data_IF_450171117204
#
_entry.id   IF_450171117204
#
_cell.length_a   1.000
_cell.length_b   1.000
_cell.length_c   1.000
_cell.angle_alpha   90.00
_cell.angle_beta   90.00
_cell.angle_gamma   90.00
#
_symmetry.space_group_name_H-M   'P 1'
#
loop_
_entity.id
_entity.type
_entity.pdbx_description
1 polymer ?
#
# COMPACT_ATOMS: atom_id res chain seq x y z
N UNK A 1 -23.07 -34.29 50.93
CA UNK A 1 -23.50 -33.13 50.43
C UNK A 1 -22.15 -31.91 51.10
N UNK A 2 -21.20 -31.11 50.47
CA UNK A 2 -21.52 -30.81 49.12
C UNK A 2 -20.11 -30.55 48.89
N UNK A 3 -19.65 -30.73 47.62
CA UNK A 3 -18.52 -30.25 46.73
C UNK A 3 -17.04 -29.89 46.73
N UNK A 4 -16.57 -31.07 47.11
CA UNK A 4 -14.73 -31.12 46.46
C UNK A 4 -14.58 -31.10 45.27
N UNK A 5 -14.24 -30.07 44.57
CA UNK A 5 -13.08 -30.34 43.37
C UNK A 5 -13.62 -29.97 41.93
N UNK A 6 -13.48 -29.10 41.80
CA UNK A 6 -13.56 -27.96 40.40
C UNK A 6 -12.63 -27.18 39.97
N UNK A 7 -12.04 -26.80 40.55
CA UNK A 7 -10.99 -25.20 40.73
C UNK A 7 -9.66 -25.25 40.23
N UNK A 8 -9.06 -26.43 40.38
CA UNK A 8 -7.68 -26.84 39.77
C UNK A 8 -7.14 -27.26 38.93
N UNK A 9 -7.92 -27.84 37.50
CA UNK A 9 -7.29 -28.92 36.80
C UNK A 9 -7.93 -28.24 35.27
N UNK A 10 -7.40 -26.66 34.87
CA UNK A 10 -8.03 -25.99 33.70
C UNK A 10 -6.50 -25.15 33.57
N UNK A 11 -6.25 -25.24 33.65
CA UNK A 11 -4.24 -24.87 34.03
C UNK A 11 -3.73 -25.61 32.64
N UNK A 12 -4.16 -26.86 32.06
CA UNK A 12 -3.18 -27.15 31.19
C UNK A 12 -3.95 -28.07 29.52
N UNK A 13 -4.62 -26.82 28.84
CA UNK A 13 -4.34 -27.06 27.29
C UNK A 13 -4.21 -25.82 26.79
N UNK A 14 -2.54 -25.29 26.29
CA UNK A 14 -2.22 -24.56 25.93
C UNK A 14 -2.84 -24.47 24.19
N UNK A 15 -4.12 -24.64 23.88
CA UNK A 15 -4.44 -24.66 22.59
C UNK A 15 -5.58 -23.46 22.64
N UNK A 16 -5.01 -22.32 23.06
CA UNK A 16 -6.05 -20.61 23.83
C UNK A 16 -5.15 -19.58 23.01
N UNK A 17 -4.05 -19.93 23.12
CA UNK A 17 -2.96 -18.79 22.90
C UNK A 17 -2.83 -18.94 21.53
N UNK A 18 -2.08 -19.94 20.79
CA UNK A 18 -2.07 -20.04 19.27
C UNK A 18 -2.93 -19.99 18.18
N UNK A 19 -4.10 -20.46 18.50
CA UNK A 19 -5.30 -20.15 17.69
C UNK A 19 -5.98 -18.96 17.98
N UNK A 20 -5.83 -18.40 19.07
CA UNK A 20 -6.20 -17.09 19.27
C UNK A 20 -5.47 -15.92 18.58
N UNK A 21 -3.90 -16.17 18.46
CA UNK A 21 -2.84 -15.52 17.68
C UNK A 21 -3.62 -15.73 16.18
N UNK A 22 -3.88 -16.92 16.11
CA UNK A 22 -3.57 -17.13 14.44
C UNK A 22 -5.60 -16.35 13.91
N UNK A 23 -6.64 -16.59 14.92
CA UNK A 23 -7.43 -15.72 14.27
C UNK A 23 -6.96 -14.20 14.38
N UNK A 24 -6.34 -13.90 15.69
CA UNK A 24 -6.07 -12.06 15.42
C UNK A 24 -5.17 -11.49 14.30
N UNK A 25 -4.32 -12.50 13.85
CA UNK A 25 -3.67 -12.30 12.63
C UNK A 25 -4.33 -12.31 11.16
N UNK A 26 -5.61 -12.98 10.92
CA UNK A 26 -6.22 -14.11 10.25
C UNK A 26 -7.28 -12.43 10.17
N UNK A 27 -7.59 -11.88 11.05
CA UNK A 27 -9.06 -11.18 11.19
C UNK A 27 -7.79 -9.15 10.76
N UNK A 28 -6.81 -9.04 11.20
CA UNK A 28 -5.90 -8.21 11.00
C UNK A 28 -5.94 -7.99 9.23
N UNK A 29 -5.47 -9.31 8.90
CA UNK A 29 -5.24 -9.30 7.39
C UNK A 29 -6.44 -9.33 6.58
N UNK A 30 -8.19 -9.66 7.51
CA UNK A 30 -9.19 -9.80 6.73
C UNK A 30 -9.40 -7.69 6.40
N UNK A 31 -9.31 -7.58 7.87
CA UNK A 31 -9.48 -5.99 7.50
C UNK A 31 -8.73 -4.97 7.14
N UNK A 32 -7.46 -5.05 6.77
CA UNK A 32 -6.53 -4.64 5.71
C UNK A 32 -7.52 -5.09 4.01
N UNK A 33 -7.28 -5.87 4.30
CA UNK A 33 -7.98 -6.40 2.40
C UNK A 33 -9.84 -6.05 2.71
N UNK A 34 -11.05 -5.88 3.92
CA UNK A 34 -11.73 -5.33 3.81
C UNK A 34 -11.41 -3.83 3.16
N UNK A 35 -10.36 -2.97 4.08
CA UNK A 35 -10.42 -1.46 3.65
C UNK A 35 -9.78 -1.45 2.44
N UNK A 36 -8.76 -2.11 2.18
CA UNK A 36 -8.10 -2.40 0.76
C UNK A 36 -9.62 -2.52 -0.52
N UNK A 37 -10.55 -3.35 -0.62
CA UNK A 37 -12.01 -3.61 -1.23
C UNK A 37 -12.59 -2.41 -0.87
N UNK A 38 -12.93 -1.70 0.30
CA UNK A 38 -13.50 -1.42 0.28
C UNK A 38 -13.19 0.32 -0.24
N UNK A 39 -12.29 0.22 -0.14
CA UNK A 39 -11.47 2.08 -1.23
C UNK A 39 -11.92 1.80 -2.50
N UNK A 40 -11.08 0.08 -3.05
CA UNK A 40 -11.56 0.10 -4.31
C UNK A 40 -12.79 -0.07 -4.96
N UNK A 41 -14.13 -1.01 -4.07
CA UNK A 41 -15.59 -0.56 -4.18
C UNK A 41 -15.72 1.38 -4.29
N UNK A 42 -15.09 1.81 -3.31
CA UNK A 42 -15.76 3.01 -3.84
C UNK A 42 -15.31 3.95 -4.83
N UNK A 43 -14.33 3.23 -5.27
CA UNK A 43 -13.53 4.11 -6.46
C UNK A 43 -14.65 3.22 -7.63
N UNK A 44 -14.25 2.08 -7.75
CA UNK A 44 -15.39 1.27 -8.84
C UNK A 44 -16.56 1.60 -9.30
N UNK A 45 -17.63 1.74 -7.78
CA UNK A 45 -18.90 2.17 -7.53
C UNK A 45 -19.07 3.69 -8.32
N UNK A 46 -18.21 4.71 -8.10
CA UNK A 46 -18.20 6.25 -8.97
C UNK A 46 -17.83 5.76 -9.93
N UNK A 47 -16.99 5.28 -10.61
CA UNK A 47 -17.25 5.06 -12.13
C UNK A 47 -18.17 4.19 -13.09
N UNK A 48 -19.61 3.19 -12.23
CA UNK A 48 -20.00 2.71 -13.14
C UNK A 48 -21.41 4.20 -12.51
N UNK A 49 -21.14 5.62 -12.54
CA UNK A 49 -22.21 6.40 -12.13
C UNK A 49 -21.84 7.19 -13.49
N UNK A 50 -20.87 7.02 -14.29
CA UNK A 50 -20.89 7.95 -15.54
C UNK A 50 -20.52 7.29 -16.81
N UNK A 51 -21.82 6.55 -17.34
CA UNK A 51 -21.86 6.40 -18.72
C UNK A 51 -23.80 6.43 -18.65
N UNK A 52 -23.80 7.91 -19.05
CA UNK A 52 -25.04 8.36 -19.88
C UNK A 52 -24.24 7.12 -21.44
N UNK A 53 -25.27 6.62 -21.57
CA UNK A 53 -25.89 6.34 -23.50
C UNK A 53 -25.18 5.08 -23.89
N UNK A 54 -26.02 4.03 -23.78
CA UNK A 54 -26.13 2.96 -25.55
C UNK A 54 -27.01 1.97 -24.55
N UNK A 55 -27.94 1.94 -25.10
CA UNK A 55 -28.48 0.30 -24.97
C UNK A 55 -28.18 -0.47 -25.75
N UNK A 56 -27.47 -2.18 -25.41
CA UNK A 56 -27.74 -3.01 -25.99
C UNK A 56 -28.71 -3.84 -26.17
N UNK A 57 -29.58 -3.68 -27.08
CA UNK A 57 -30.30 -4.75 -28.05
C UNK A 57 -30.27 -6.08 -27.42
N UNK A 58 -31.53 -7.17 -27.21
CA UNK A 58 -30.68 -8.61 -26.88
C UNK A 58 -30.23 -9.37 -28.27
N UNK A 59 -29.07 -9.96 -28.24
CA UNK A 59 -28.82 -11.37 -29.10
C UNK A 59 -29.81 -11.86 -28.71
N UNK A 60 -30.54 -12.29 -29.62
CA UNK A 60 -31.20 -14.22 -29.91
C UNK A 60 -30.72 -14.78 -31.32
N UNK A 61 -30.57 -16.29 -31.24
CA UNK A 61 -30.24 -16.95 -32.16
C UNK A 61 -28.83 -17.43 -32.74
N UNK A 62 -28.61 -18.42 -32.14
CA UNK A 62 -28.42 -20.00 -32.56
C UNK A 62 -28.28 -20.20 -33.90
N UNK A 63 -27.43 -21.34 -34.56
CA UNK A 63 -27.37 -22.08 -35.56
C UNK A 63 -26.58 -22.05 -36.99
N UNK A 64 -25.68 -23.07 -37.54
CA UNK A 64 -24.78 -23.34 -38.51
C UNK A 64 -25.06 -22.84 -39.52
N UNK A 65 -23.67 -23.03 -40.86
CA UNK A 65 -23.44 -23.66 -41.60
C UNK A 65 -24.34 -23.64 -43.12
N UNK A 66 -24.00 -23.96 -44.31
CA UNK A 66 -22.65 -24.72 -44.97
C UNK A 66 -21.95 -23.96 -46.03
N UNK A 67 -21.03 -24.83 -46.66
CA UNK A 67 -19.97 -24.66 -47.49
C UNK A 67 -20.41 -23.63 -48.84
N UNK A 68 -19.55 -23.12 -49.74
CA UNK A 68 -20.09 -22.95 -51.46
C UNK A 68 -18.68 -21.91 -51.88
N UNK A 69 -17.86 -22.12 -52.73
CA UNK A 69 -17.22 -22.21 -54.04
C UNK A 69 -17.00 -20.64 -53.94
N UNK A 70 -15.81 -20.87 -53.80
CA UNK A 70 -14.55 -19.52 -54.99
C UNK A 70 -15.34 -19.28 -56.09
N UNK A 71 -15.20 -17.87 -56.64
CA UNK A 71 -13.78 -17.66 -57.22
C UNK A 71 -12.81 -16.38 -57.35
N UNK A 72 -11.53 -16.92 -58.24
CA UNK A 72 -10.66 -15.86 -58.18
C UNK A 72 -10.77 -14.51 -58.65
N UNK A 73 -10.73 -13.61 -57.58
CA UNK A 73 -10.12 -12.05 -58.52
C UNK A 73 -8.92 -11.22 -57.92
N UNK A 74 -8.17 -12.06 -59.29
CA UNK A 74 -6.94 -10.90 -59.37
C UNK A 74 -6.38 -9.39 -58.55
N UNK A 75 -5.17 -10.29 -57.71
CA UNK A 75 -4.20 -9.29 -57.54
C UNK A 75 -3.18 -9.68 -57.38
N UNK A 76 -2.56 -9.03 -58.67
CA UNK A 76 -0.84 -9.52 -58.59
C UNK A 76 -0.06 -8.56 -57.53
N UNK A 77 0.96 -9.39 -57.02
CA UNK A 77 1.97 -9.06 -55.82
C UNK A 77 3.15 -9.53 -56.17
N UNK A 78 4.20 -8.62 -57.17
CA UNK A 78 5.60 -9.37 -56.86
C UNK A 78 5.94 -10.04 -55.65
N UNK A 79 7.03 -10.71 -55.76
CA UNK A 79 7.52 -11.88 -54.79
C UNK A 79 8.85 -10.68 -54.29
N UNK A 80 8.85 -10.35 -52.77
CA UNK A 80 10.05 -9.86 -52.28
C UNK A 80 10.96 -10.89 -52.09
N UNK A 81 12.04 -10.79 -51.35
CA UNK A 81 13.49 -11.40 -51.10
C UNK A 81 13.08 -11.65 -50.16
N UNK A 82 13.91 -12.90 -48.93
CA UNK A 82 13.72 -13.71 -47.74
C UNK A 82 14.88 -12.14 -46.85
N UNK A 83 14.34 -11.72 -45.83
CA UNK A 83 14.98 -11.14 -45.32
C UNK A 83 16.16 -12.27 -43.96
N UNK A 84 17.17 -11.57 -44.07
CA UNK A 84 18.20 -12.28 -42.88
C UNK A 84 17.85 -12.20 -41.69
N UNK A 85 17.96 -12.86 -40.51
CA UNK A 85 17.90 -12.47 -39.29
C UNK A 85 18.75 -11.77 -38.82
N UNK A 86 18.63 -10.39 -38.54
CA UNK A 86 19.40 -9.78 -37.40
C UNK A 86 19.76 -10.33 -35.86
N UNK A 87 20.63 -10.66 -35.20
CA UNK A 87 20.99 -11.15 -34.52
C UNK A 87 21.66 -9.90 -33.61
N UNK A 88 20.60 -8.87 -33.07
CA UNK A 88 20.80 -7.42 -32.22
C UNK A 88 20.80 -8.02 -30.97
N UNK A 89 22.45 -8.78 -30.45
CA UNK A 89 22.62 -8.40 -29.11
C UNK A 89 22.46 -7.77 -27.97
N UNK A 90 21.49 -7.81 -27.00
CA UNK A 90 20.74 -7.57 -26.02
C UNK A 90 22.23 -7.73 -24.34
N UNK A 91 22.56 -6.58 -24.83
CA UNK A 91 23.67 -6.26 -23.44
C UNK A 91 22.78 -6.10 -22.29
N UNK A 92 23.25 -6.72 -21.37
CA UNK A 92 22.11 -7.65 -19.98
C UNK A 92 23.22 -6.87 -18.76
N UNK A 93 24.18 -5.36 -18.82
CA UNK A 93 24.83 -4.44 -18.57
C UNK A 93 24.06 -3.28 -18.30
N UNK A 94 22.67 -3.10 -18.58
CA UNK A 94 22.19 -1.64 -18.26
C UNK A 94 21.68 -1.80 -16.69
N UNK A 95 22.08 -0.60 -15.65
CA UNK A 95 20.81 -0.63 -14.67
C UNK A 95 19.37 -0.35 -14.97
N UNK A 96 18.44 -1.05 -14.42
CA UNK A 96 17.29 -0.90 -14.56
C UNK A 96 17.04 0.66 -13.77
N UNK A 97 16.84 1.88 -14.43
CA UNK A 97 16.30 3.06 -14.17
C UNK A 97 15.69 3.22 -13.00
N UNK A 98 16.08 3.41 -11.70
CA UNK A 98 14.71 3.88 -10.63
C UNK A 98 13.59 4.49 -11.60
N UNK A 99 12.47 3.85 -10.97
CA UNK A 99 11.09 4.62 -11.23
C UNK A 99 11.22 5.63 -11.20
N UNK A 100 11.19 6.81 -11.92
CA UNK A 100 10.99 8.29 -11.63
C UNK A 100 9.84 8.67 -10.97
N UNK A 101 9.70 9.25 -10.06
CA UNK A 101 8.55 9.66 -9.47
C UNK A 101 7.82 10.46 -10.27
N UNK A 102 6.55 10.27 -9.88
CA UNK A 102 5.01 10.52 -11.26
C UNK A 102 4.81 11.56 -10.45
N UNK A 103 4.41 12.59 -11.02
CA UNK A 103 3.34 14.00 -10.42
C UNK A 103 4.04 14.79 -9.82
N UNK A 104 4.94 14.70 -9.69
CA UNK A 104 5.81 16.08 -8.72
C UNK A 104 6.14 17.06 -9.70
N UNK A 105 5.37 18.42 -9.13
CA UNK A 105 5.60 19.43 -10.06
C UNK A 105 7.58 20.02 -10.00
N UNK A 106 7.62 20.97 -11.21
CA UNK A 106 9.03 21.14 -11.13
C UNK A 106 9.29 22.34 -10.13
N UNK A 107 8.34 22.79 -9.27
CA UNK A 107 8.92 23.78 -8.32
C UNK A 107 8.78 23.04 -6.76
N UNK A 108 8.56 21.69 -6.94
CA UNK A 108 8.90 21.58 -6.02
C UNK A 108 10.06 20.84 -5.05
N UNK A 109 10.06 21.45 -4.27
CA UNK A 109 11.58 21.17 -2.97
C UNK A 109 11.77 19.52 -2.74
N UNK A 110 11.88 18.29 -3.48
CA UNK A 110 12.04 17.23 -3.03
C UNK A 110 12.45 17.00 -2.04
N UNK A 111 14.06 17.58 -2.05
CA UNK A 111 14.84 17.57 -1.11
C UNK A 111 14.66 17.56 0.15
N UNK A 112 14.17 19.14 0.42
CA UNK A 112 13.19 19.64 1.59
C UNK A 112 12.32 18.79 2.27
N UNK A 113 11.38 18.29 1.51
CA UNK A 113 10.23 17.34 1.24
C UNK A 113 11.01 16.24 2.48
N UNK A 114 11.61 15.62 1.55
CA UNK A 114 12.25 14.26 2.27
C UNK A 114 12.94 13.97 3.62
N UNK A 115 13.65 15.47 3.74
CA UNK A 115 14.02 15.69 5.12
C UNK A 115 13.33 16.06 6.04
N UNK A 116 11.66 17.03 5.98
CA UNK A 116 10.89 16.49 6.59
C UNK A 116 10.05 15.37 6.81
N UNK A 117 10.20 14.21 5.87
CA UNK A 117 9.35 12.83 5.82
C UNK A 117 10.43 12.17 6.80
N UNK A 118 11.72 12.40 6.77
CA UNK A 118 12.59 11.76 7.39
C UNK A 118 12.68 11.74 8.81
N UNK A 119 12.08 13.58 9.47
CA UNK A 119 11.80 14.07 10.61
C UNK A 119 10.82 13.74 11.37
N UNK A 120 10.17 13.09 10.53
CA UNK A 120 8.60 12.85 10.73
C UNK A 120 7.90 11.07 11.26
N UNK A 121 8.84 10.52 10.38
CA UNK A 121 9.44 9.22 10.88
C UNK A 121 10.24 8.90 12.20
N UNK A 122 11.01 9.23 12.52
CA UNK A 122 11.62 9.75 13.98
C UNK A 122 10.52 10.27 14.65
N UNK A 123 10.58 10.94 14.78
CA UNK A 123 9.47 11.47 16.11
C UNK A 123 8.12 10.65 16.04
N UNK A 124 7.45 10.25 14.61
CA UNK A 124 6.79 8.80 15.06
C UNK A 124 6.75 7.73 15.97
N UNK A 125 8.27 7.13 15.91
CA UNK A 125 8.64 6.09 16.64
C UNK A 125 9.11 6.51 17.95
N UNK A 126 9.43 7.84 18.15
CA UNK A 126 9.37 8.57 19.40
C UNK A 126 8.03 8.42 20.28
N UNK A 127 7.36 8.91 19.48
CA UNK A 127 5.98 9.18 20.12
C UNK A 127 5.30 7.97 20.41
N UNK A 128 5.49 7.19 19.57
CA UNK A 128 4.74 5.52 19.54
C UNK A 128 5.29 4.91 20.82
N UNK A 129 6.60 4.73 21.04
CA UNK A 129 7.51 4.50 22.53
C UNK A 129 7.10 4.77 23.78
N UNK A 130 6.76 6.29 23.70
CA UNK A 130 6.47 6.82 24.76
C UNK A 130 4.79 7.28 24.91
N UNK A 131 4.15 6.23 24.13
CA UNK A 131 2.58 6.42 23.82
C UNK A 131 2.12 7.88 23.58
N UNK A 132 3.13 8.64 23.32
CA UNK A 132 2.26 10.42 23.03
C UNK A 132 1.11 10.88 22.05
N UNK A 133 0.24 10.47 22.48
CA UNK A 133 -0.62 10.39 21.57
C UNK A 133 -1.23 11.75 21.01
N UNK A 134 -0.56 12.62 22.21
CA UNK A 134 -0.75 14.19 21.35
C UNK A 134 0.15 14.92 20.51
N UNK A 135 1.66 14.42 20.53
CA UNK A 135 2.57 14.86 19.27
C UNK A 135 1.92 14.05 18.30
N UNK A 136 1.33 12.69 18.09
CA UNK A 136 1.04 11.89 16.82
C UNK A 136 0.21 12.83 15.67
N UNK A 137 -1.07 13.45 17.07
CA UNK A 137 -1.69 13.94 16.31
C UNK A 137 -2.09 15.18 15.29
N UNK A 138 -0.62 15.94 15.96
CA UNK A 138 -0.05 17.27 15.49
C UNK A 138 0.39 16.88 13.88
N UNK A 139 0.98 15.91 13.43
CA UNK A 139 1.63 15.63 12.13
C UNK A 139 0.79 14.01 11.25
N UNK A 140 -0.43 14.04 12.51
CA UNK A 140 -1.19 12.61 11.04
C UNK A 140 -2.65 13.43 11.13
N UNK A 141 -3.35 12.73 9.66
CA UNK A 141 -4.28 12.41 9.47
C UNK A 141 -5.29 12.26 10.94
N UNK A 142 -6.62 12.83 10.99
CA UNK A 142 -7.44 12.31 11.95
C UNK A 142 -7.68 10.85 11.60
N UNK A 143 -7.75 10.05 10.52
CA UNK A 143 -8.09 8.42 10.40
C UNK A 143 -6.70 7.94 11.12
N UNK A 144 -5.54 8.17 10.60
CA UNK A 144 -4.31 7.73 10.86
C UNK A 144 -4.15 7.39 12.60
N UNK A 145 -4.41 8.73 13.21
CA UNK A 145 -4.17 9.47 14.42
C UNK A 145 -5.28 8.50 15.20
N UNK A 146 -6.64 8.24 15.14
CA UNK A 146 -7.88 7.08 15.74
C UNK A 146 -7.36 6.40 15.85
N UNK A 147 -6.43 4.86 14.50
CA UNK A 147 -5.98 4.19 14.21
C UNK A 147 -4.82 3.83 15.05
N UNK A 148 -3.88 4.74 15.23
CA UNK A 148 -2.60 4.60 16.29
C UNK A 148 -2.97 4.58 17.42
N UNK A 149 -4.36 5.67 18.03
CA UNK A 149 -4.48 5.74 19.21
C UNK A 149 -4.99 4.55 19.80
N UNK A 150 -5.79 3.87 19.29
CA UNK A 150 -6.50 2.69 19.07
C UNK A 150 -5.47 1.26 19.93
N UNK A 151 -4.42 1.50 18.32
CA UNK A 151 -3.17 0.45 18.92
C UNK A 151 -2.68 0.71 20.24
N UNK A 152 -1.96 2.27 20.46
CA UNK A 152 -1.42 2.49 21.36
C UNK A 152 -2.23 1.59 22.85
N UNK A 153 -3.66 2.27 23.47
CA UNK A 153 -4.51 1.90 23.95
C UNK A 153 -4.42 0.63 24.31
N UNK A 154 -4.49 -0.79 22.98
CA UNK A 154 -4.58 -1.80 23.48
C UNK A 154 -3.38 -2.28 24.04
N UNK A 155 -2.06 -1.52 23.24
CA UNK A 155 -0.81 -2.28 23.49
C UNK A 155 -0.96 -2.22 25.76
N UNK A 156 -1.60 -0.70 25.83
CA UNK A 156 -1.10 -0.60 27.33
C UNK A 156 -0.41 -0.35 28.15
N UNK A 157 -0.47 -0.56 29.21
CA UNK A 157 1.64 -0.27 29.70
C UNK A 157 2.42 -0.66 29.36
N UNK A 158 2.51 -1.76 28.34
CA UNK A 158 3.42 -2.21 27.64
C UNK A 158 4.33 -1.61 27.27
N UNK A 159 5.93 -1.41 27.38
CA UNK A 159 6.65 -0.37 26.99
C UNK A 159 7.19 -1.12 25.44
N UNK A 160 7.46 0.03 24.99
CA UNK A 160 7.41 -0.51 23.31
C UNK A 160 8.74 0.59 23.02
N UNK A 161 9.93 0.10 21.87
CA UNK A 161 10.96 0.70 21.75
C UNK A 161 11.27 0.72 20.67
N UNK A 162 11.92 1.30 19.83
CA UNK A 162 12.56 1.74 18.33
C UNK A 162 13.38 2.28 18.39
N UNK A 163 15.04 1.73 17.88
CA UNK A 163 15.77 2.56 17.50
C UNK A 163 16.18 2.65 16.14
N UNK A 164 16.24 4.09 15.31
CA UNK A 164 16.41 3.71 13.91
C UNK A 164 18.53 4.46 13.41
N UNK A 165 18.42 3.32 13.42
CA UNK A 165 19.88 2.71 12.86
C UNK A 165 20.16 3.55 12.15
N UNK A 166 19.40 3.35 10.55
CA UNK A 166 19.48 4.31 9.69
C UNK A 166 18.12 4.00 8.60
N UNK A 167 18.40 5.12 8.13
CA UNK A 167 16.84 5.48 7.06
C UNK A 167 17.07 6.21 5.76
N UNK A 168 16.37 5.24 4.81
CA UNK A 168 16.36 6.55 3.66
C UNK A 168 15.05 6.73 3.01
N UNK A 169 15.14 7.28 2.33
CA UNK A 169 13.41 8.06 2.31
C UNK A 169 14.00 8.50 0.45
N UNK A 170 12.92 7.93 -0.37
CA UNK A 170 12.64 8.22 -1.72
C UNK A 170 11.24 8.33 -2.12
N UNK A 171 11.40 9.48 -2.78
CA UNK A 171 9.97 9.79 -3.05
C UNK A 171 9.09 8.80 -4.27
N UNK A 172 8.15 7.99 -3.95
CA UNK A 172 7.71 7.84 -5.09
C UNK A 172 6.72 8.08 -6.05
N UNK A 173 5.93 9.39 -5.93
CA UNK A 173 5.10 10.33 -6.70
C UNK A 173 4.03 11.36 -5.88
N UNK A 174 3.61 12.37 -6.34
CA UNK A 174 2.73 13.19 -6.19
C UNK A 174 1.50 13.17 -6.73
N UNK A 175 0.42 12.50 -6.39
CA UNK A 175 -1.06 12.58 -6.92
C UNK A 175 -1.80 13.65 -6.86
N UNK A 176 -1.93 14.45 -7.50
CA UNK A 176 -2.86 15.72 -7.32
C UNK A 176 -4.80 14.94 -7.27
N UNK A 177 -5.45 15.19 -6.31
CA UNK A 177 -6.61 15.03 -6.22
C UNK A 177 -7.51 16.11 -5.75
N UNK A 178 -8.93 16.33 -6.21
CA UNK A 178 -9.83 17.61 -6.24
C UNK A 178 -9.71 18.21 -5.23
N UNK A 179 -9.52 17.64 -3.79
CA UNK A 179 -9.24 18.43 -2.46
C UNK A 179 -7.56 18.83 -2.05
N UNK A 180 -6.60 17.45 -2.12
CA UNK A 180 -5.69 17.39 -1.67
C UNK A 180 -4.59 16.83 -2.40
N UNK A 181 -3.30 16.79 -2.28
CA UNK A 181 -1.82 16.79 -2.88
C UNK A 181 -1.96 15.61 -1.81
N UNK A 182 -1.25 13.82 -2.43
CA UNK A 182 -0.78 12.91 -2.18
C UNK A 182 0.10 12.41 -2.30
N UNK A 183 1.34 12.91 -1.37
CA UNK A 183 2.68 12.47 -1.84
C UNK A 183 3.02 10.84 -1.45
N UNK A 184 3.84 10.00 -1.72
CA UNK A 184 4.06 8.43 -1.55
C UNK A 184 5.70 8.55 -1.41
N UNK A 185 5.97 8.08 0.18
CA UNK A 185 7.24 8.38 0.43
C UNK A 185 7.64 6.63 0.61
N UNK A 186 8.70 6.49 0.04
CA UNK A 186 9.14 5.18 0.71
C UNK A 186 10.37 4.82 2.00
N UNK A 187 10.20 4.49 2.27
CA UNK A 187 11.56 4.40 3.76
C UNK A 187 11.94 3.24 3.75
N UNK A 188 13.52 3.29 4.07
CA UNK A 188 13.93 1.76 3.86
C UNK A 188 15.13 1.48 5.02
N UNK A 189 15.55 0.89 5.83
CA UNK A 189 16.78 0.87 6.29
C UNK A 189 16.69 0.01 7.82
N UNK A 190 17.29 0.16 8.67
CA UNK A 190 17.68 -0.61 9.51
C UNK A 190 17.21 0.09 11.26
N UNK A 191 16.11 -1.04 11.92
CA UNK A 191 15.89 -0.99 13.12
C UNK A 191 16.21 -1.66 14.38
N UNK A 192 16.04 -1.20 15.68
CA UNK A 192 15.77 -2.10 16.31
C UNK A 192 14.97 -1.95 17.47
N UNK A 193 13.98 -3.06 17.45
CA UNK A 193 12.95 -3.12 18.72
C UNK A 193 12.91 -3.65 19.79
N UNK A 194 14.35 -3.74 20.44
CA UNK A 194 14.71 -3.86 21.81
C UNK A 194 16.20 -3.42 22.00
N UNK A 195 16.61 -2.75 23.55
CA UNK A 195 17.59 -2.20 23.34
C UNK A 195 18.67 -3.30 23.58
N UNK A 196 19.89 -3.17 22.78
CA UNK A 196 21.08 -4.39 22.50
C UNK A 196 20.45 -5.31 21.39
N UNK A 197 19.49 -5.76 20.62
CA UNK A 197 18.65 -6.18 19.89
C UNK A 197 19.65 -6.36 18.13
N UNK A 198 19.76 -6.76 17.60
CA UNK A 198 19.96 -7.17 16.18
C UNK A 198 19.52 -6.31 15.16
N UNK A 199 19.69 -5.43 14.55
CA UNK A 199 19.56 -4.19 13.87
C UNK A 199 18.94 -4.97 12.45
N UNK A 200 17.34 -4.86 12.02
CA UNK A 200 16.85 -5.47 11.38
C UNK A 200 15.81 -4.74 10.45
N UNK A 201 16.58 -5.32 8.82
CA UNK A 201 15.96 -4.42 7.83
C UNK A 201 14.71 -4.02 8.02
N UNK A 202 14.18 -2.76 7.61
CA UNK A 202 12.66 -2.39 7.40
C UNK A 202 12.49 -1.86 6.16
N UNK A 203 11.39 -1.70 5.44
CA UNK A 203 10.58 -1.10 4.41
C UNK A 203 9.37 -0.89 4.58
N UNK A 204 8.72 0.63 4.17
CA UNK A 204 7.35 0.87 4.30
C UNK A 204 6.77 2.16 2.97
N UNK A 205 5.96 2.08 3.22
CA UNK A 205 5.50 3.50 2.19
C UNK A 205 4.70 4.38 3.30
N UNK A 206 4.80 5.33 3.20
CA UNK A 206 4.02 6.61 3.76
C UNK A 206 3.23 7.53 2.70
N UNK A 207 2.05 7.36 2.96
CA UNK A 207 1.05 8.50 2.41
C UNK A 207 0.84 9.76 3.14
N UNK A 208 1.71 10.72 2.48
CA UNK A 208 1.48 12.05 3.09
C UNK A 208 0.41 13.18 2.62
N UNK A 209 -0.38 13.71 2.89
CA UNK A 209 -1.74 14.87 2.41
C UNK A 209 -1.47 15.85 2.71
N UNK A 210 -1.74 17.03 2.14
CA UNK A 210 -2.08 18.01 2.23
C UNK A 210 -3.26 18.54 1.67
N UNK A 211 -3.94 19.83 2.36
CA UNK A 211 -4.74 20.54 1.50
C UNK A 211 -4.61 21.23 0.05
N UNK A 212 -5.34 21.88 -0.85
CA UNK A 212 -4.75 22.28 -1.86
C UNK A 212 -4.89 23.42 -1.87
N UNK A 213 -6.46 23.80 -0.57
CA UNK A 213 -6.09 24.93 -0.10
C UNK A 213 -5.02 25.95 0.55
N UNK A 214 -4.06 24.86 1.17
CA UNK A 214 -2.50 25.49 1.54
C UNK A 214 -2.99 25.52 3.22
N UNK A 215 -4.17 25.33 3.60
CA UNK A 215 -4.39 26.03 5.25
C UNK A 215 -3.84 24.96 6.23
N UNK A 216 -2.91 24.10 5.77
CA UNK A 216 -1.64 23.06 6.62
C UNK A 216 -0.84 22.60 6.26
N UNK A 217 -0.11 21.72 6.67
CA UNK A 217 1.38 21.00 5.72
C UNK A 217 1.30 20.02 5.10
N UNK A 218 2.63 19.37 4.93
CA UNK A 218 2.06 18.16 4.88
C UNK A 218 1.56 17.25 6.46
N UNK A 219 0.98 16.34 6.34
CA UNK A 219 0.68 15.18 7.39
C UNK A 219 0.39 13.80 6.78
N UNK A 220 0.81 12.68 7.80
CA UNK A 220 0.91 11.55 7.49
C UNK A 220 -0.74 11.26 7.36
N UNK A 221 -0.87 10.66 6.46
CA UNK A 221 -2.73 10.27 5.88
C UNK A 221 -2.15 8.46 5.56
N UNK A 222 -1.35 7.81 5.60
CA UNK A 222 -1.24 6.30 6.08
C UNK A 222 -0.06 5.78 5.90
N UNK A 223 0.36 4.28 6.39
CA UNK A 223 1.28 4.26 6.65
C UNK A 223 1.68 2.20 5.67
N UNK A 224 2.20 2.37 5.45
CA UNK A 224 1.97 0.46 4.39
C UNK A 224 3.19 -0.39 4.71
N UNK A 225 3.45 -1.26 5.21
CA UNK A 225 4.42 -1.61 5.64
C UNK A 225 4.90 -2.90 4.37
N UNK A 226 6.16 -3.09 3.22
CA UNK A 226 6.82 -4.00 2.67
C UNK A 226 7.21 -4.86 3.05
N UNK A 227 6.46 -6.03 3.28
CA UNK A 227 6.90 -7.03 3.38
C UNK A 227 7.79 -7.97 2.66
#
# INVERSE_FOLDING_TARGET
>A
MLGLGLGALLSHFGLGGALASMISTLLMVALLAGVAYFIYRMVRGKRDSNSSGNAPFAGFGNQPAPAGNVPDIGSRIPPLPPLQPVSSGVGLDKPVPAAAPWGVPSDFDKEAFLRHAKSNFIRLQAAWDKADVNDIREFTSPEVYAELRMQIQERGAQPDFTDVVTIDAELLGIETSVNDYLASVKFTGLIRSAPGAAAEPFAEVWNMSKPVSGNSGWVLAGIQQLN
#
